data_IF_827428432969
#
_entry.id   IF_827428432969
#
_cell.length_a   1.000
_cell.length_b   1.000
_cell.length_c   1.000
_cell.angle_alpha   90.00
_cell.angle_beta   90.00
_cell.angle_gamma   90.00
#
_symmetry.space_group_name_H-M   'P 1'
#
loop_
_entity.id
_entity.type
_entity.pdbx_description
1 polymer ?
#
# COMPACT_ATOMS: atom_id res chain seq x y z
N UNK A 1 42.93 2.69 -29.72
CA UNK A 1 42.61 2.09 -30.07
C UNK A 1 42.56 0.66 -29.76
N UNK A 2 41.90 -0.41 -28.95
CA UNK A 2 40.13 -0.58 -29.54
C UNK A 2 40.11 -1.14 -28.23
N UNK A 3 38.61 -0.48 -27.47
CA UNK A 3 37.81 -2.09 -26.71
C UNK A 3 37.36 -2.75 -26.89
N UNK A 4 36.79 -3.78 -26.35
CA UNK A 4 35.85 -3.89 -25.01
C UNK A 4 35.21 -5.36 -25.18
N UNK A 5 35.29 -5.68 -23.24
CA UNK A 5 34.53 -6.64 -23.04
C UNK A 5 34.31 -8.03 -23.71
N UNK A 6 34.71 -9.32 -22.97
CA UNK A 6 34.47 -10.38 -23.46
C UNK A 6 33.79 -10.88 -22.06
N UNK A 7 32.23 -10.48 -21.36
CA UNK A 7 32.01 -11.39 -19.99
C UNK A 7 30.76 -11.80 -20.77
N UNK A 8 29.85 -12.41 -20.83
CA UNK A 8 28.57 -13.81 -20.88
C UNK A 8 28.74 -14.61 -21.51
N UNK A 9 28.20 -15.73 -20.86
CA UNK A 9 26.65 -15.87 -20.26
C UNK A 9 26.41 -16.23 -19.07
N UNK A 10 25.53 -15.67 -18.33
CA UNK A 10 24.48 -15.88 -17.40
C UNK A 10 23.72 -17.04 -17.53
N UNK A 11 23.80 -18.08 -17.17
CA UNK A 11 23.44 -19.60 -16.73
C UNK A 11 21.48 -19.44 -16.90
N UNK A 12 20.51 -19.44 -17.69
CA UNK A 12 19.04 -19.95 -17.34
C UNK A 12 19.16 -21.43 -16.50
N UNK A 13 18.26 -20.73 -15.70
CA UNK A 13 17.97 -22.18 -14.82
C UNK A 13 16.32 -21.69 -14.65
N UNK A 14 15.50 -22.90 -14.65
CA UNK A 14 14.21 -23.40 -15.19
C UNK A 14 13.42 -23.20 -14.06
N UNK A 15 12.08 -22.74 -14.52
CA UNK A 15 10.77 -22.43 -13.47
C UNK A 15 10.19 -23.98 -13.74
N UNK A 16 10.58 -24.62 -12.23
CA UNK A 16 9.92 -25.99 -11.81
C UNK A 16 8.59 -25.36 -10.79
N UNK A 17 7.41 -25.16 -11.36
CA UNK A 17 6.08 -25.34 -10.47
C UNK A 17 5.99 -26.72 -9.39
N UNK A 18 5.58 -26.31 -8.05
CA UNK A 18 5.00 -27.34 -7.17
C UNK A 18 4.26 -26.89 -6.23
N UNK A 19 2.66 -26.90 -6.88
CA UNK A 19 1.86 -26.73 -5.92
C UNK A 19 1.51 -27.62 -4.25
N UNK A 20 1.94 -27.00 -3.23
CA UNK A 20 1.16 -27.76 -2.21
C UNK A 20 0.87 -26.63 -0.92
N UNK A 21 -0.30 -26.37 -0.79
CA UNK A 21 -1.14 -26.48 0.52
C UNK A 21 -1.08 -25.09 1.44
N UNK A 22 -1.63 -24.07 1.24
CA UNK A 22 -2.29 -23.43 2.46
C UNK A 22 -1.22 -21.72 2.74
N UNK A 23 -2.15 -21.00 2.33
CA UNK A 23 -2.02 -19.33 2.98
C UNK A 23 -0.86 -18.74 3.12
N UNK A 24 -0.31 -18.30 1.82
CA UNK A 24 0.57 -17.07 1.26
C UNK A 24 0.34 -17.05 -0.28
N UNK A 25 -0.50 -16.31 -0.97
CA UNK A 25 -0.45 -15.93 -2.00
C UNK A 25 -0.69 -15.16 -2.97
N UNK A 26 0.52 -14.16 -2.61
CA UNK A 26 0.23 -12.45 -2.98
C UNK A 26 1.17 -12.20 -3.46
N UNK A 27 2.58 -13.51 -3.80
CA UNK A 27 3.79 -12.72 -4.62
C UNK A 27 4.67 -13.68 -5.41
N UNK A 28 3.73 -14.17 -6.22
CA UNK A 28 4.51 -15.45 -7.56
C UNK A 28 3.79 -14.64 -8.95
N UNK A 29 3.76 -13.32 -9.52
CA UNK A 29 4.42 -13.34 -10.63
C UNK A 29 5.45 -12.42 -11.06
N UNK A 30 6.47 -12.95 -10.94
CA UNK A 30 7.87 -12.78 -11.87
C UNK A 30 7.71 -13.66 -12.80
N UNK A 31 7.46 -13.32 -14.12
CA UNK A 31 7.39 -13.81 -15.09
C UNK A 31 7.63 -12.81 -15.63
N UNK A 32 9.38 -13.14 -16.71
CA UNK A 32 9.79 -12.13 -16.90
C UNK A 32 9.52 -11.55 -17.92
N UNK A 33 9.23 -9.73 -17.60
CA UNK A 33 9.13 -8.53 -19.01
C UNK A 33 10.81 -7.75 -19.02
N UNK A 34 10.97 -7.81 -20.35
CA UNK A 34 11.91 -7.22 -20.25
C UNK A 34 12.00 -5.58 -19.47
N UNK A 35 13.00 -5.56 -18.80
CA UNK A 35 13.18 -4.85 -17.45
C UNK A 35 13.12 -3.19 -18.03
N UNK A 36 11.81 -2.83 -18.48
CA UNK A 36 11.91 -1.39 -18.54
C UNK A 36 12.66 -1.04 -17.02
N UNK A 37 14.01 -0.39 -17.33
CA UNK A 37 14.62 0.82 -16.57
C UNK A 37 13.88 1.64 -15.84
N UNK A 38 12.66 2.01 -15.27
CA UNK A 38 11.72 1.90 -14.66
C UNK A 38 12.66 3.15 -13.16
N UNK A 39 12.16 3.80 -12.94
CA UNK A 39 13.39 5.16 -12.34
C UNK A 39 12.75 4.58 -11.20
N UNK A 40 13.72 4.91 -9.97
CA UNK A 40 13.51 4.26 -8.61
C UNK A 40 12.52 5.43 -7.92
N UNK A 41 11.82 6.09 -7.95
CA UNK A 41 11.03 7.08 -8.17
C UNK A 41 9.78 6.42 -8.46
N UNK A 42 9.14 5.94 -9.54
CA UNK A 42 8.35 5.34 -10.60
C UNK A 42 7.86 4.21 -9.13
N UNK A 43 8.86 3.10 -8.93
CA UNK A 43 8.72 2.25 -8.76
C UNK A 43 8.54 2.32 -7.10
N UNK A 44 9.21 3.51 -6.44
CA UNK A 44 8.55 3.65 -5.02
C UNK A 44 7.28 3.88 -5.02
N UNK A 45 6.72 4.97 -5.77
CA UNK A 45 5.28 5.43 -5.98
C UNK A 45 4.88 4.58 -5.86
N UNK A 46 4.89 3.30 -7.22
CA UNK A 46 3.93 2.27 -7.16
C UNK A 46 3.78 1.54 -6.00
N UNK A 47 5.03 1.24 -5.32
CA UNK A 47 4.96 0.62 -4.04
C UNK A 47 4.13 1.12 -3.18
N UNK A 48 4.51 2.29 -2.53
CA UNK A 48 3.52 3.03 -1.31
C UNK A 48 1.81 3.07 -2.05
N UNK A 49 1.79 3.12 -3.32
CA UNK A 49 0.24 3.04 -3.42
C UNK A 49 -0.29 1.79 -3.70
N UNK A 50 0.68 0.21 -3.79
CA UNK A 50 0.53 -0.71 -3.38
C UNK A 50 -0.06 -1.10 -2.10
N UNK A 51 0.94 -0.50 -0.88
CA UNK A 51 0.67 -0.63 0.37
C UNK A 51 -0.48 0.33 0.97
N UNK A 52 -0.55 1.54 0.50
CA UNK A 52 -1.98 2.11 0.60
C UNK A 52 -3.26 1.55 0.09
N UNK A 53 -3.48 1.00 -0.89
CA UNK A 53 -4.56 0.29 -1.40
C UNK A 53 -4.43 -1.21 -0.29
N UNK A 54 -3.93 -1.71 0.21
CA UNK A 54 -3.84 -2.61 0.82
C UNK A 54 -3.98 -2.35 2.30
N UNK A 55 -4.33 -1.44 2.71
CA UNK A 55 -4.28 -0.84 3.94
C UNK A 55 -5.85 -0.31 4.08
N UNK A 56 -5.85 0.16 2.79
CA UNK A 56 -7.53 0.40 2.68
C UNK A 56 -8.67 -0.63 2.70
N UNK A 57 -7.95 -1.74 2.01
CA UNK A 57 -9.00 -3.26 1.94
C UNK A 57 -8.49 -3.46 3.60
N UNK A 58 -8.09 -3.52 4.05
CA UNK A 58 -8.13 -4.01 5.56
C UNK A 58 -8.47 -3.30 6.72
N UNK A 59 -8.71 -2.17 6.40
CA UNK A 59 -9.63 -0.81 7.27
C UNK A 59 -10.55 -1.06 7.51
N UNK A 60 -11.26 -1.29 5.48
CA UNK A 60 -12.62 -2.12 5.58
C UNK A 60 -13.43 -2.84 6.58
N UNK A 61 -12.35 -3.54 6.57
CA UNK A 61 -12.49 -4.85 7.14
C UNK A 61 -12.55 -4.79 8.40
N UNK A 62 -11.77 -3.96 9.22
CA UNK A 62 -11.46 -4.09 11.08
C UNK A 62 -12.23 -2.90 11.02
N UNK A 63 -12.33 -2.18 10.65
CA UNK A 63 -13.52 -0.75 10.99
C UNK A 63 -12.57 0.21 12.26
N UNK A 64 -11.29 0.08 12.03
CA UNK A 64 -9.87 0.69 12.53
C UNK A 64 -10.34 2.03 11.95
N UNK A 65 -9.71 3.36 12.92
CA UNK A 65 -10.00 4.29 13.11
C UNK A 65 -9.17 5.54 12.35
N UNK A 66 -7.91 4.44 11.58
CA UNK A 66 -6.49 5.13 11.03
C UNK A 66 -7.16 6.39 10.06
N UNK A 67 -6.70 7.34 9.87
CA UNK A 67 -6.56 8.80 8.93
C UNK A 67 -5.85 8.03 7.92
N UNK A 68 -6.08 8.41 6.76
CA UNK A 68 -5.48 8.15 5.23
C UNK A 68 -3.99 8.94 5.63
N UNK A 69 -3.88 9.60 5.98
CA UNK A 69 -2.54 10.21 6.45
C UNK A 69 -1.84 9.03 7.26
N UNK A 70 -2.10 8.05 8.02
CA UNK A 70 -1.47 7.48 9.19
C UNK A 70 -0.68 6.60 7.96
N UNK A 71 -1.60 5.85 7.21
CA UNK A 71 -1.23 5.07 5.73
C UNK A 71 -0.21 5.25 4.80
N UNK A 72 -0.45 6.84 4.59
CA UNK A 72 0.68 7.37 3.71
C UNK A 72 1.98 6.76 4.26
N UNK A 73 2.54 8.04 5.46
CA UNK A 73 3.23 7.89 6.34
C UNK A 73 3.96 6.62 6.90
N UNK A 74 3.03 5.48 7.05
CA UNK A 74 3.39 4.37 7.70
C UNK A 74 4.30 3.39 5.96
N UNK A 75 3.30 3.71 4.77
CA UNK A 75 4.07 2.81 3.47
C UNK A 75 4.90 3.54 3.28
N UNK A 76 5.03 5.04 3.30
CA UNK A 76 6.53 5.38 2.78
C UNK A 76 7.81 5.32 3.61
N UNK A 77 7.34 5.24 4.58
CA UNK A 77 8.62 4.35 5.46
C UNK A 77 8.84 2.83 5.29
N UNK A 78 7.68 2.09 5.24
CA UNK A 78 7.86 0.69 4.96
C UNK A 78 8.34 0.57 3.83
N UNK A 79 7.86 0.78 2.63
CA UNK A 79 8.97 1.07 1.31
C UNK A 79 10.35 1.41 1.30
N UNK A 80 10.56 2.75 2.01
CA UNK A 80 11.94 3.25 2.30
C UNK A 80 12.82 2.20 2.99
N UNK A 81 12.52 1.50 3.92
CA UNK A 81 12.90 0.65 4.79
C UNK A 81 13.45 -0.41 4.15
N UNK A 82 12.48 -0.89 3.71
CA UNK A 82 12.70 -2.15 2.36
C UNK A 82 13.92 -2.39 1.69
N UNK A 83 14.09 -0.96 0.97
CA UNK A 83 15.58 -1.07 0.39
C UNK A 83 16.17 0.39 0.55
N UNK A 84 16.90 0.79 1.52
CA UNK A 84 17.41 2.21 2.11
C UNK A 84 18.82 2.49 0.83
N UNK A 85 19.15 1.26 0.00
CA UNK A 85 20.04 2.05 -1.05
C UNK A 85 19.10 1.83 -2.44
N UNK A 86 18.17 1.68 -2.38
CA UNK A 86 17.54 2.15 -3.76
C UNK A 86 16.54 3.06 -3.89
N UNK A 87 15.97 3.09 -2.35
CA UNK A 87 15.16 4.38 -2.14
C UNK A 87 15.43 5.15 -1.09
N UNK A 88 16.18 6.49 -1.02
CA UNK A 88 16.44 7.22 -0.06
C UNK A 88 15.43 8.20 0.65
N UNK A 89 16.27 8.43 1.94
CA UNK A 89 15.89 9.33 2.89
C UNK A 89 14.53 10.19 2.64
N UNK A 90 14.96 11.03 1.68
CA UNK A 90 14.86 12.08 0.95
C UNK A 90 13.23 11.84 -0.19
N UNK A 91 13.27 10.41 0.07
CA UNK A 91 12.05 10.19 -0.92
C UNK A 91 10.92 9.95 -0.40
N UNK A 92 9.54 10.15 -0.69
CA UNK A 92 8.28 10.51 -0.66
C UNK A 92 7.51 10.62 -1.77
N UNK A 93 6.26 9.99 -1.18
CA UNK A 93 5.13 10.04 -2.50
C UNK A 93 3.66 10.00 -1.42
N UNK A 94 3.18 11.38 -1.57
CA UNK A 94 1.68 11.39 -1.20
C UNK A 94 0.91 11.46 -2.16
N UNK A 95 0.03 10.35 -2.56
CA UNK A 95 -1.15 10.65 -3.51
C UNK A 95 -2.41 11.37 -2.42
N UNK A 96 -2.88 11.96 -3.01
CA UNK A 96 -4.66 12.16 -2.65
C UNK A 96 -5.40 10.95 -2.92
N UNK A 97 -6.44 10.82 -2.39
CA UNK A 97 -6.99 9.37 -2.33
C UNK A 97 -7.67 9.29 -3.75
N UNK A 98 -8.31 10.58 -4.91
CA UNK A 98 -9.05 10.32 -5.87
C UNK A 98 -7.60 10.33 -6.64
N UNK A 99 -6.19 10.12 -6.47
CA UNK A 99 -4.89 9.99 -7.45
C UNK A 99 -4.65 8.18 -7.29
N UNK A 100 -5.18 7.83 -6.02
CA UNK A 100 -4.88 6.24 -6.30
C UNK A 100 -5.39 5.01 -7.65
N UNK A 101 -4.79 4.67 -7.52
CA UNK A 101 -5.44 3.42 -8.88
C UNK A 101 -5.99 2.21 -8.50
N UNK A 102 -6.44 1.95 -7.21
CA UNK A 102 -7.13 1.41 -6.77
C UNK A 102 -8.49 2.02 -6.21
N UNK A 103 -9.12 2.42 -6.99
CA UNK A 103 -10.97 3.14 -6.61
C UNK A 103 -11.45 2.08 -5.99
N UNK A 104 -10.97 0.90 -6.71
CA UNK A 104 -12.42 -0.68 -6.56
C UNK A 104 -11.96 -0.90 -4.93
N UNK A 105 -10.79 -0.05 -3.99
CA UNK A 105 -10.71 -0.66 -2.89
C UNK A 105 -11.24 0.98 -1.80
N UNK A 106 -10.94 2.22 -2.49
CA UNK A 106 -11.64 3.61 -2.09
C UNK A 106 -12.51 3.77 -1.58
N UNK A 107 -13.54 3.38 -2.65
CA UNK A 107 -15.14 3.40 -2.36
C UNK A 107 -15.69 2.80 -1.09
N UNK A 108 -15.57 1.19 -0.83
CA UNK A 108 -15.90 0.22 0.09
C UNK A 108 -14.76 1.15 1.29
N UNK A 109 -13.75 1.90 1.54
CA UNK A 109 -13.33 2.35 2.70
C UNK A 109 -13.86 3.65 3.16
N UNK A 110 -14.41 4.42 2.36
CA UNK A 110 -14.89 5.96 2.49
C UNK A 110 -16.11 5.26 2.88
N UNK A 111 -17.17 4.48 2.73
CA UNK A 111 -18.04 3.97 2.85
C UNK A 111 -18.14 3.98 4.69
N UNK A 112 -17.35 3.12 5.09
CA UNK A 112 -16.85 2.10 6.75
C UNK A 112 -16.66 3.73 7.30
N UNK A 113 -15.56 4.85 6.78
CA UNK A 113 -15.54 5.82 7.36
C UNK A 113 -16.54 6.73 7.48
N UNK A 114 -17.81 7.26 6.69
CA UNK A 114 -18.40 7.87 6.83
C UNK A 114 -19.27 7.45 8.12
N UNK A 115 -19.36 5.76 7.80
CA UNK A 115 -20.32 5.03 8.64
C UNK A 115 -20.34 5.27 10.54
N UNK A 116 -18.46 4.87 10.41
CA UNK A 116 -18.34 5.59 11.66
C UNK A 116 -18.12 6.82 12.05
N UNK A 117 -17.70 7.80 11.52
CA UNK A 117 -17.89 9.26 11.79
C UNK A 117 -19.71 9.70 12.06
N UNK A 118 -20.82 9.01 11.25
CA UNK A 118 -22.26 9.24 11.82
C UNK A 118 -22.45 8.76 13.32
N UNK A 119 -22.10 7.35 13.58
CA UNK A 119 -21.88 6.78 14.58
C UNK A 119 -21.47 7.32 15.97
N UNK A 120 -20.21 7.62 15.78
CA UNK A 120 -19.36 8.45 16.49
C UNK A 120 -20.16 10.01 16.96
N UNK A 121 -20.70 10.73 16.20
CA UNK A 121 -22.13 11.53 15.97
C UNK A 121 -23.58 11.23 16.88
N UNK A 122 -23.63 10.32 16.66
CA UNK A 122 -25.01 9.83 17.27
C UNK A 122 -24.49 9.40 18.79
N UNK A 123 -23.24 8.84 19.05
CA UNK A 123 -23.34 8.77 20.21
C UNK A 123 -23.08 9.81 21.33
N UNK A 124 -22.43 11.17 21.01
CA UNK A 124 -22.19 12.36 21.54
C UNK A 124 -23.14 12.78 21.56
N UNK A 125 -24.19 12.87 20.66
CA UNK A 125 -25.43 13.31 21.06
C UNK A 125 -26.51 12.70 21.84
N UNK A 126 -26.09 11.59 22.17
CA UNK A 126 -26.62 10.57 23.57
C UNK A 126 -26.27 10.71 24.60
N UNK A 127 -24.73 10.81 24.66
CA UNK A 127 -24.13 11.30 25.95
C UNK A 127 -24.41 12.75 26.59
N UNK A 128 -24.72 13.76 25.23
CA UNK A 128 -25.24 15.08 25.51
C UNK A 128 -26.34 15.07 26.41
N UNK A 129 -27.51 14.58 25.70
CA UNK A 129 -29.00 14.74 25.88
C UNK A 129 -28.86 13.82 27.59
N UNK A 130 -27.77 12.88 28.00
CA UNK A 130 -27.72 12.34 29.35
C UNK A 130 -27.28 12.99 30.28
N UNK A 131 -26.50 14.09 29.99
CA UNK A 131 -25.75 15.01 30.98
C UNK A 131 -27.06 16.02 30.95
N UNK A 132 -27.55 16.39 30.11
CA UNK A 132 -29.13 16.98 30.39
C UNK A 132 -29.84 16.67 30.89
N UNK A 133 -30.24 15.91 31.42
CA UNK A 133 -31.38 14.41 31.85
C UNK A 133 -30.75 14.73 33.89
N UNK A 134 -29.56 14.56 34.11
CA UNK A 134 -29.13 14.52 35.00
C UNK A 134 -28.70 15.72 36.03
N UNK A 135 -29.16 17.15 34.97
CA UNK A 135 -28.46 18.49 35.67
C UNK A 135 -30.23 18.64 36.37
#
# INVERSE_FOLDING_TARGET
>A
MTRLTNLLPIKFEVCLTTVFGSLLLLLASSCGSPQSKESATTLFNRHVESCVCQNLVIETDNYSRLEYSDFIESCNSTVRDSNPERFPAEMEYSPTIDELRCQEDVEPWLEVVEENRQLQENNREFWEKLHDVQE
#
